data_IF_427170356179
#
_entry.id   IF_427170356179
#
_cell.length_a   1.000
_cell.length_b   1.000
_cell.length_c   1.000
_cell.angle_alpha   90.00
_cell.angle_beta   90.00
_cell.angle_gamma   90.00
#
_symmetry.space_group_name_H-M   'P 1'
#
loop_
_entity.id
_entity.type
_entity.pdbx_description
1 polymer ?
#
# COMPACT_ATOMS: atom_id res chain seq x y z
N UNK A 1 30.50 -12.80 5.05
CA UNK A 1 30.39 -13.56 4.39
C UNK A 1 29.33 -12.99 3.51
N UNK A 2 29.59 -12.47 2.32
CA UNK A 2 28.36 -12.51 1.50
C UNK A 2 27.32 -11.28 1.64
N UNK A 3 27.92 -9.98 1.74
CA UNK A 3 27.17 -8.28 1.19
C UNK A 3 27.16 -8.69 -0.42
N UNK A 4 25.81 -8.90 -0.94
CA UNK A 4 25.54 -8.89 -2.05
C UNK A 4 26.15 -7.87 -2.78
N UNK A 5 27.01 -8.13 -4.06
CA UNK A 5 27.02 -7.15 -5.00
C UNK A 5 26.48 -6.04 -5.31
N UNK A 6 26.56 -4.47 -5.39
CA UNK A 6 26.19 -3.36 -6.81
C UNK A 6 24.93 -4.27 -7.60
N UNK A 7 24.06 -4.11 -7.74
CA UNK A 7 23.06 -4.09 -8.84
C UNK A 7 22.26 -2.28 -8.56
N UNK A 8 22.72 -2.05 -9.83
CA UNK A 8 22.12 -0.43 -9.81
C UNK A 8 20.92 -0.17 -9.15
N UNK A 9 21.28 1.81 -9.57
CA UNK A 9 20.65 2.73 -8.74
C UNK A 9 19.88 2.44 -7.08
N UNK A 10 20.69 3.39 -6.35
CA UNK A 10 20.02 3.91 -5.21
C UNK A 10 18.60 3.87 -4.83
N UNK A 11 18.43 2.34 -4.28
CA UNK A 11 18.13 1.68 -3.55
C UNK A 11 18.09 1.93 -2.03
N UNK A 12 17.97 3.30 -1.16
CA UNK A 12 17.95 3.64 -0.29
C UNK A 12 18.51 2.43 0.54
N UNK A 13 19.51 2.23 1.67
CA UNK A 13 19.54 0.80 2.69
C UNK A 13 18.21 0.99 3.22
N UNK A 14 17.14 1.74 3.54
CA UNK A 14 16.37 1.32 3.98
C UNK A 14 15.09 0.88 3.34
N UNK A 15 14.75 0.66 1.71
CA UNK A 15 14.23 0.08 1.04
C UNK A 15 14.72 -1.46 1.53
N UNK A 16 15.74 -1.82 1.60
CA UNK A 16 16.28 -3.49 1.71
C UNK A 16 15.64 -3.71 3.35
N UNK A 17 15.78 -2.52 4.48
CA UNK A 17 15.44 -3.42 5.65
C UNK A 17 14.27 -3.28 5.89
N UNK A 18 13.32 -2.03 4.73
CA UNK A 18 11.88 -2.69 5.22
C UNK A 18 11.35 -3.59 4.67
N UNK A 19 11.94 -4.25 3.16
CA UNK A 19 11.65 -5.95 3.11
C UNK A 19 11.81 -6.83 4.29
N UNK A 20 13.19 -6.61 5.08
CA UNK A 20 13.32 -7.57 6.62
C UNK A 20 12.60 -7.40 7.41
N UNK A 21 11.91 -6.53 7.35
CA UNK A 21 11.01 -5.92 8.57
C UNK A 21 9.84 -6.95 8.60
N UNK A 22 9.15 -7.30 7.34
CA UNK A 22 8.12 -8.20 7.19
C UNK A 22 8.48 -9.38 6.62
N UNK A 23 9.75 -9.92 6.28
CA UNK A 23 10.39 -11.37 5.20
C UNK A 23 10.64 -12.06 5.91
N UNK A 24 9.02 -12.86 6.16
CA UNK A 24 9.09 -14.20 6.09
C UNK A 24 7.71 -14.85 5.42
N UNK A 25 7.01 -14.07 4.98
CA UNK A 25 5.19 -14.52 5.31
C UNK A 25 4.78 -14.37 3.28
N UNK A 26 5.32 -13.26 2.80
CA UNK A 26 4.72 -12.88 1.39
C UNK A 26 5.52 -12.00 -0.04
N UNK A 27 5.70 -12.48 -1.23
CA UNK A 27 6.05 -12.47 -2.41
C UNK A 27 5.63 -11.05 -2.74
N UNK A 28 4.44 -10.42 -1.60
CA UNK A 28 4.17 -9.23 -1.83
C UNK A 28 4.53 -7.87 -1.43
N UNK A 29 4.87 -8.06 -0.03
CA UNK A 29 5.54 -6.88 0.28
C UNK A 29 6.83 -6.35 -0.94
N UNK A 30 7.41 -7.16 -1.42
CA UNK A 30 8.42 -7.21 -2.79
C UNK A 30 7.49 -6.39 -3.61
N UNK A 31 7.10 -6.54 -3.74
CA UNK A 31 6.10 -6.01 -5.20
C UNK A 31 5.67 -4.81 -4.53
N UNK A 32 5.13 -4.39 -3.51
CA UNK A 32 5.27 -3.15 -3.15
C UNK A 32 6.37 -2.25 -2.66
N UNK A 33 7.13 -2.76 -2.36
CA UNK A 33 8.68 -1.44 -2.08
C UNK A 33 9.05 -1.45 -3.70
N UNK A 34 8.79 -2.37 -4.46
CA UNK A 34 9.23 -1.73 -5.79
C UNK A 34 8.25 -0.92 -6.86
N UNK A 35 7.06 -0.89 -6.64
CA UNK A 35 6.23 0.27 -6.93
C UNK A 35 6.21 1.19 -6.22
N UNK A 36 6.30 1.17 -4.85
CA UNK A 36 6.18 2.78 -3.76
C UNK A 36 7.65 3.39 -4.33
N UNK A 37 8.83 2.56 -4.25
CA UNK A 37 9.91 2.80 -3.71
C UNK A 37 10.86 3.84 -5.46
N UNK A 38 10.45 3.11 -6.70
CA UNK A 38 10.34 3.96 -7.68
C UNK A 38 10.08 5.25 -7.38
N UNK A 39 8.80 5.35 -6.95
CA UNK A 39 7.74 7.04 -7.05
C UNK A 39 8.53 8.18 -6.63
N UNK A 40 8.56 9.35 -7.40
CA UNK A 40 8.26 10.58 -6.39
C UNK A 40 7.48 10.97 -5.45
N UNK A 41 8.45 11.51 -4.64
CA UNK A 41 7.92 11.76 -2.99
C UNK A 41 6.14 12.22 -3.41
N UNK A 42 5.86 13.10 -3.99
CA UNK A 42 4.46 13.29 -4.18
C UNK A 42 2.84 12.24 -4.39
N UNK A 43 4.03 11.44 -5.48
CA UNK A 43 3.25 10.40 -5.65
C UNK A 43 2.66 9.58 -4.29
N UNK A 44 4.13 8.81 -3.74
CA UNK A 44 4.09 8.52 -2.78
C UNK A 44 3.75 9.02 -1.69
N UNK A 45 3.30 10.17 -1.14
CA UNK A 45 2.42 10.88 -0.03
C UNK A 45 0.81 10.39 -0.77
N UNK A 46 1.09 10.26 -1.81
CA UNK A 46 -0.47 9.59 -2.25
C UNK A 46 -0.84 8.56 -2.04
N UNK A 47 -0.05 8.03 -2.20
CA UNK A 47 -0.21 6.13 -2.01
C UNK A 47 -0.16 5.90 -0.39
N UNK A 48 0.84 6.11 0.19
CA UNK A 48 0.77 6.51 1.91
C UNK A 48 -0.30 6.42 2.43
N UNK A 49 -0.75 7.64 1.88
CA UNK A 49 -2.18 8.38 2.27
C UNK A 49 -3.42 7.06 2.27
N UNK A 50 -3.62 6.73 0.83
CA UNK A 50 -4.95 5.60 0.46
C UNK A 50 -4.17 4.26 1.71
N UNK A 51 -3.26 4.04 1.71
CA UNK A 51 -3.05 2.80 2.13
C UNK A 51 -3.23 3.02 3.77
N UNK A 52 -2.64 3.74 4.16
CA UNK A 52 -2.66 4.26 6.03
C UNK A 52 -4.63 4.61 6.20
N UNK A 53 -4.86 5.44 5.63
CA UNK A 53 -6.43 5.33 5.17
C UNK A 53 -6.95 4.16 5.34
N UNK A 54 -7.36 2.84 4.90
CA UNK A 54 -7.45 1.84 4.76
C UNK A 54 -6.81 1.47 6.34
N UNK A 55 -5.85 0.77 6.77
CA UNK A 55 -5.19 0.58 7.69
C UNK A 55 -5.93 1.30 8.60
N UNK A 56 -5.84 2.54 8.82
CA UNK A 56 -6.64 3.30 9.95
C UNK A 56 -8.19 2.86 9.87
N UNK A 57 -8.87 2.21 8.84
CA UNK A 57 -9.85 2.10 8.98
C UNK A 57 -10.81 0.79 9.10
N UNK A 58 -9.23 -0.24 9.49
CA UNK A 58 -9.02 -1.65 9.46
C UNK A 58 -8.99 -1.71 11.19
N UNK A 59 -8.01 -0.86 11.58
CA UNK A 59 -8.05 -0.65 13.06
C UNK A 59 -6.56 -1.05 13.50
N UNK A 60 -5.54 -0.99 11.88
CA UNK A 60 -4.66 -1.67 12.13
C UNK A 60 -3.19 -0.46 12.25
N UNK A 61 -3.71 0.76 12.12
CA UNK A 61 -3.05 2.10 12.50
C UNK A 61 -4.68 2.89 13.19
N UNK A 62 -3.56 3.30 14.10
CA UNK A 62 -4.62 4.55 14.84
C UNK A 62 -4.44 5.79 13.78
N UNK A 63 -5.71 6.56 14.47
CA UNK A 63 -6.42 7.58 13.17
C UNK A 63 -5.43 8.88 13.70
N UNK A 64 -4.77 8.88 14.76
CA UNK A 64 -3.72 10.03 14.95
C UNK A 64 -2.20 9.89 14.41
N UNK A 65 -2.07 8.66 14.05
CA UNK A 65 -0.56 8.05 13.65
C UNK A 65 -0.23 9.00 12.55
N UNK A 66 0.92 9.49 12.83
CA UNK A 66 1.47 10.18 11.29
C UNK A 66 1.99 8.63 10.40
N UNK A 67 1.78 8.77 9.24
CA UNK A 67 2.60 7.83 8.56
C UNK A 67 4.44 7.90 8.31
N UNK A 68 5.02 9.11 8.42
CA UNK A 68 6.48 9.32 8.70
C UNK A 68 6.80 8.66 10.00
N UNK A 69 6.42 9.35 11.19
CA UNK A 69 6.24 8.91 12.21
C UNK A 69 6.30 7.06 12.73
N UNK A 70 5.37 6.48 12.00
CA UNK A 70 5.33 4.99 11.84
C UNK A 70 6.53 4.49 10.86
N UNK A 71 6.61 5.16 9.92
CA UNK A 71 8.24 4.71 9.19
C UNK A 71 8.73 5.06 9.44
N UNK A 72 9.77 5.75 10.48
CA UNK A 72 10.92 5.79 11.29
C UNK A 72 11.03 5.11 11.97
N UNK A 73 9.97 4.58 12.68
CA UNK A 73 9.83 3.99 14.20
C UNK A 73 10.16 2.55 13.35
N UNK A 74 9.29 2.18 12.05
CA UNK A 74 9.62 0.56 11.62
C UNK A 74 10.43 0.41 11.07
N UNK A 75 11.72 1.57 10.92
CA UNK A 75 13.28 1.05 10.20
C UNK A 75 13.94 1.32 11.24
N UNK A 76 13.92 1.68 12.46
CA UNK A 76 14.96 1.69 13.26
C UNK A 76 14.48 0.87 14.26
N UNK A 77 13.34 0.40 14.54
CA UNK A 77 13.07 -0.67 15.45
C UNK A 77 13.41 -1.90 14.89
N UNK A 78 13.53 -2.22 13.18
CA UNK A 78 14.25 -3.49 12.85
C UNK A 78 15.74 -3.22 12.69
N UNK A 79 16.40 -2.21 12.35
CA UNK A 79 17.58 -2.20 12.85
C UNK A 79 18.31 -2.60 14.44
N UNK A 80 17.14 -2.59 15.41
CA UNK A 80 17.43 -3.36 16.58
C UNK A 80 16.59 -4.40 16.69
N UNK A 81 16.49 -5.76 15.88
CA UNK A 81 15.94 -6.99 15.40
C UNK A 81 14.49 -6.98 15.41
N UNK A 82 13.26 -5.94 15.52
CA UNK A 82 12.09 -5.82 15.89
C UNK A 82 11.56 -6.33 14.25
N UNK A 83 11.19 -7.29 14.02
CA UNK A 83 10.45 -7.17 12.76
C UNK A 83 9.32 -8.56 13.41
N UNK A 84 8.50 -8.78 12.23
CA UNK A 84 7.34 -9.05 12.19
C UNK A 84 7.54 -10.77 12.10
N UNK A 85 9.01 -11.23 11.95
CA UNK A 85 9.21 -12.66 12.41
C UNK A 85 9.59 -12.64 13.63
N UNK A 86 10.50 -11.68 14.23
CA UNK A 86 10.48 -11.57 15.70
C UNK A 86 9.65 -11.69 16.59
N UNK A 87 8.27 -11.68 15.45
CA UNK A 87 6.90 -11.46 16.69
C UNK A 87 6.06 -13.03 16.07
N UNK A 88 6.53 -13.72 15.78
CA UNK A 88 5.78 -14.87 15.01
C UNK A 88 5.07 -14.79 13.77
N UNK A 89 5.04 -13.24 13.01
CA UNK A 89 3.81 -13.30 12.35
C UNK A 89 3.09 -12.47 12.61
N UNK A 90 3.13 -12.09 14.10
CA UNK A 90 1.94 -11.46 14.37
C UNK A 90 2.05 -10.08 14.57
N UNK A 91 0.97 -9.66 13.61
CA UNK A 91 1.29 -8.15 13.08
C UNK A 91 0.25 -7.29 14.43
N UNK A 92 -0.05 -7.52 15.22
CA UNK A 92 -0.81 -7.03 16.57
C UNK A 92 -0.02 -6.88 17.64
N UNK A 93 1.06 -7.48 17.34
CA UNK A 93 2.08 -7.81 18.55
C UNK A 93 3.25 -6.84 17.91
N UNK A 94 3.53 -7.45 16.95
CA UNK A 94 4.43 -6.43 15.49
C UNK A 94 4.42 -4.89 16.20
N UNK A 95 2.87 -4.75 16.07
CA UNK A 95 2.70 -3.28 15.68
C UNK A 95 3.08 -2.40 17.35
N UNK A 96 2.35 -3.39 18.08
CA UNK A 96 2.45 -2.46 19.85
C UNK A 96 4.13 -2.60 19.98
N UNK A 97 5.25 -3.59 19.51
CA UNK A 97 6.08 -3.11 19.57
C UNK A 97 6.65 -2.11 18.79
N UNK A 98 6.64 -1.78 18.02
CA UNK A 98 6.63 -0.51 16.62
C UNK A 98 6.18 1.09 17.65
N UNK A 99 4.62 0.81 18.48
CA UNK A 99 4.13 1.87 18.73
C UNK A 99 4.98 2.39 20.13
N UNK A 100 5.43 1.51 20.51
CA UNK A 100 6.50 1.18 22.28
C UNK A 100 8.14 1.89 21.65
N UNK A 101 8.50 1.42 20.66
CA UNK A 101 9.77 1.94 20.16
C UNK A 101 10.06 3.41 20.37
N UNK A 102 11.10 3.72 21.10
CA UNK A 102 12.27 5.02 20.78
C UNK A 102 12.81 5.17 19.88
N UNK A 103 12.29 6.06 19.22
CA UNK A 103 13.32 6.44 18.19
C UNK A 103 14.71 7.42 18.42
N UNK A 104 15.88 6.94 18.01
CA UNK A 104 17.08 8.09 17.85
C UNK A 104 16.88 9.16 17.04
N UNK A 105 16.50 10.61 17.91
CA UNK A 105 16.03 11.54 17.04
C UNK A 105 17.63 11.93 16.26
N UNK A 106 18.58 11.59 16.11
CA UNK A 106 19.98 11.85 15.28
C UNK A 106 19.61 10.92 13.83
N UNK A 107 19.20 9.45 14.22
CA UNK A 107 19.11 8.61 13.29
C UNK A 107 18.27 9.22 12.33
N UNK A 108 16.75 9.90 12.74
CA UNK A 108 15.71 9.75 12.49
C UNK A 108 15.85 11.10 11.49
N UNK A 109 16.89 12.51 11.75
CA UNK A 109 16.99 13.17 10.85
C UNK A 109 17.88 12.67 9.78
N UNK A 110 18.95 11.20 10.01
CA UNK A 110 19.52 10.94 8.68
C UNK A 110 18.05 10.05 7.88
N UNK A 111 17.47 10.01 8.28
CA UNK A 111 16.43 8.58 7.50
C UNK A 111 15.30 9.90 6.54
N UNK A 112 15.35 9.95 4.92
CA UNK A 112 14.44 10.55 4.51
C UNK A 112 12.97 9.83 4.62
N UNK A 113 12.31 11.66 4.31
CA UNK A 113 10.85 11.43 4.47
C UNK A 113 10.23 10.13 3.71
N UNK A 114 11.23 9.69 2.02
CA UNK A 114 10.59 9.03 1.48
C UNK A 114 10.76 7.56 2.19
N UNK A 115 11.86 7.42 2.56
CA UNK A 115 11.87 5.36 2.82
C UNK A 115 10.91 5.46 4.17
N UNK A 116 10.59 6.98 5.06
CA UNK A 116 9.58 6.58 5.98
C UNK A 116 8.31 5.90 5.45
N UNK A 117 8.08 7.35 4.50
CA UNK A 117 6.72 6.60 3.79
C UNK A 117 6.80 5.24 2.87
N UNK A 118 7.56 5.06 2.63
CA UNK A 118 7.99 3.12 1.67
C UNK A 118 7.94 2.67 2.93
N UNK A 119 8.31 3.01 4.21
CA UNK A 119 7.92 1.69 5.37
C UNK A 119 6.66 1.57 6.01
N UNK A 120 5.96 2.81 6.05
CA UNK A 120 4.96 2.91 6.71
C UNK A 120 3.77 1.74 5.49
N UNK A 121 3.98 2.14 4.48
CA UNK A 121 3.25 1.72 3.22
C UNK A 121 3.07 0.19 2.97
N UNK A 122 4.77 0.19 3.32
CA UNK A 122 5.03 -1.44 3.00
C UNK A 122 4.52 -2.45 4.05
N UNK A 123 4.38 -1.84 4.91
CA UNK A 123 4.17 -2.60 6.63
C UNK A 123 2.53 -2.67 6.18
N UNK A 124 1.84 -1.62 6.71
CA UNK A 124 0.50 -1.70 5.91
C UNK A 124 -0.27 -2.23 4.69
N UNK A 125 0.57 -2.23 3.66
CA UNK A 125 0.00 -2.90 3.05
C UNK A 125 0.09 -4.51 2.71
N UNK A 126 1.03 -5.00 3.42
CA UNK A 126 0.92 -6.04 3.70
C UNK A 126 0.20 -6.56 4.65
N UNK A 127 -0.29 -6.04 5.90
CA UNK A 127 -1.33 -6.15 6.73
C UNK A 127 -2.10 -6.25 6.25
N UNK A 128 -2.91 -4.55 5.09
CA UNK A 128 -4.02 -5.34 4.45
C UNK A 128 -4.00 -6.55 3.48
N UNK A 129 -3.06 -7.15 2.77
CA UNK A 129 -2.92 -7.97 1.72
C UNK A 129 -3.14 -9.27 2.51
N UNK A 130 -2.97 -9.82 3.54
CA UNK A 130 -2.70 -10.70 4.48
C UNK A 130 -4.45 -10.86 5.05
N UNK A 131 -4.54 -9.35 5.52
CA UNK A 131 -6.24 -9.39 5.82
C UNK A 131 -7.54 -9.98 5.22
N UNK A 132 -6.53 -9.52 3.52
CA UNK A 132 -8.23 -9.52 2.18
C UNK A 132 -7.93 -10.98 1.57
N UNK A 133 -6.66 -11.91 1.87
CA UNK A 133 -5.77 -12.41 0.90
C UNK A 133 -5.31 -11.98 -0.65
N UNK A 134 -5.49 -10.58 -0.68
CA UNK A 134 -5.10 -10.17 -2.14
C UNK A 134 -3.94 -9.02 -2.19
N UNK A 135 -3.34 -8.97 -3.25
CA UNK A 135 -2.19 -8.16 -3.39
C UNK A 135 -3.07 -6.41 -3.67
N UNK A 136 -2.64 -5.34 -3.03
CA UNK A 136 -2.75 -3.91 -3.90
C UNK A 136 -1.83 -3.46 -4.79
N UNK A 137 -0.84 -3.90 -4.46
CA UNK A 137 0.06 -3.67 -5.16
C UNK A 137 0.07 -3.24 -6.90
N UNK A 138 -0.86 -3.87 -7.20
CA UNK A 138 -1.27 -3.68 -8.51
C UNK A 138 -2.37 -2.29 -8.86
N UNK A 139 -3.01 -1.48 -7.88
CA UNK A 139 -3.61 0.13 -8.03
C UNK A 139 -2.45 0.61 -7.92
N UNK A 140 -1.30 0.37 -6.94
CA UNK A 140 -0.68 1.83 -6.71
C UNK A 140 0.00 2.39 -7.75
N UNK A 141 -0.04 2.56 -9.02
CA UNK A 141 0.59 3.39 -9.68
C UNK A 141 -0.96 4.11 -10.16
N UNK A 142 -2.17 3.57 -9.75
CA UNK A 142 -3.69 4.37 -9.61
C UNK A 142 -3.75 5.03 -9.07
N UNK A 143 -3.41 4.84 -7.45
CA UNK A 143 -3.60 5.49 -6.20
C UNK A 143 -2.49 6.79 -6.56
N UNK A 144 -1.63 6.78 -7.05
CA UNK A 144 -0.50 8.21 -7.28
C UNK A 144 -0.98 9.10 -8.86
N UNK A 145 -1.60 8.22 -9.53
CA UNK A 145 -2.26 9.15 -10.89
C UNK A 145 -3.50 9.85 -10.35
N UNK A 146 -4.54 9.24 -9.83
CA UNK A 146 -5.67 9.50 -9.36
C UNK A 146 -6.43 9.64 -7.88
N UNK A 147 -5.67 9.73 -6.77
CA UNK A 147 -5.85 10.05 -5.35
C UNK A 147 -7.68 9.97 -5.07
N UNK A 148 -7.90 11.05 -5.64
CA UNK A 148 -9.45 11.37 -5.55
C UNK A 148 -10.10 10.07 -5.83
N UNK A 149 -9.93 9.65 -6.92
CA UNK A 149 -10.70 8.20 -7.57
C UNK A 149 -10.31 7.09 -6.30
N UNK A 150 -9.06 6.37 -6.24
CA UNK A 150 -8.39 5.52 -5.70
C UNK A 150 -8.24 5.49 -4.49
N UNK A 151 -8.86 6.57 -3.48
CA UNK A 151 -9.07 6.94 -2.33
C UNK A 151 -9.29 5.50 -1.35
N UNK A 152 -9.06 5.85 -0.13
CA UNK A 152 -8.94 5.06 0.79
C UNK A 152 -10.48 4.28 1.10
N UNK A 153 -11.19 4.86 0.93
CA UNK A 153 -12.77 4.77 1.25
C UNK A 153 -13.29 3.82 0.06
N UNK A 154 -13.04 3.73 -1.19
CA UNK A 154 -13.41 3.23 -2.31
C UNK A 154 -12.43 2.18 -2.81
N UNK A 155 -11.10 2.04 -2.27
CA UNK A 155 -10.53 0.80 -2.79
C UNK A 155 -10.94 0.00 -1.22
N UNK A 156 -11.01 0.44 -0.14
CA UNK A 156 -11.73 -0.74 1.32
C UNK A 156 -13.34 -0.93 0.35
N UNK A 157 -13.62 -0.39 -0.08
CA UNK A 157 -15.33 -1.22 -0.62
C UNK A 157 -14.73 -1.88 -1.40
N UNK A 158 -13.81 -1.93 -2.48
CA UNK A 158 -13.38 -2.88 -3.35
C UNK A 158 -13.38 -4.05 -3.04
N UNK A 159 -11.87 -4.08 -1.97
CA UNK A 159 -11.68 -5.42 -1.37
C UNK A 159 -12.86 -6.14 -0.61
N UNK A 160 -13.19 -5.29 0.16
CA UNK A 160 -14.61 -5.78 1.23
C UNK A 160 -15.21 -6.60 0.16
N UNK A 161 -15.39 -6.13 -0.93
CA UNK A 161 -16.59 -6.82 -2.14
C UNK A 161 -15.76 -8.06 -2.99
N UNK A 162 -14.69 -8.05 -2.41
CA UNK A 162 -13.70 -8.91 -2.81
C UNK A 162 -13.91 -8.77 -4.37
N UNK A 163 -13.48 -7.62 -5.23
CA UNK A 163 -13.39 -7.56 -6.54
C UNK A 163 -11.31 -8.13 -6.59
N UNK A 164 -11.45 -8.55 -8.11
CA UNK A 164 -9.66 -9.35 -7.90
C UNK A 164 -9.00 -7.59 -8.34
N UNK A 165 -8.27 -7.21 -7.56
CA UNK A 165 -7.32 -6.22 -7.12
C UNK A 165 -6.82 -5.82 -8.51
N UNK A 166 -6.15 -7.39 -9.34
CA UNK A 166 -5.62 -7.07 -10.26
C UNK A 166 -6.05 -6.67 -11.78
N UNK A 167 -7.20 -7.59 -11.76
CA UNK A 167 -8.24 -7.21 -13.14
C UNK A 167 -8.73 -5.85 -12.92
N UNK A 168 -8.86 -4.99 -11.58
CA UNK A 168 -9.37 -3.99 -11.36
C UNK A 168 -8.39 -2.75 -11.93
N UNK A 169 -6.81 -3.37 -11.70
CA UNK A 169 -6.08 -2.52 -12.13
C UNK A 169 -5.62 -2.89 -13.89
N UNK A 170 -5.74 -3.85 -14.46
CA UNK A 170 -5.78 -4.22 -15.90
C UNK A 170 -6.80 -3.64 -16.34
N UNK A 171 -7.96 -3.29 -15.81
CA UNK A 171 -8.96 -2.32 -16.48
C UNK A 171 -8.78 -0.92 -16.85
N UNK A 172 -8.12 -0.74 -15.86
CA UNK A 172 -7.78 1.15 -15.54
C UNK A 172 -6.62 1.25 -16.63
N UNK A 173 -5.76 0.10 -16.98
CA UNK A 173 -4.20 0.36 -18.04
C UNK A 173 -4.66 -0.27 -18.83
N UNK A 174 -6.18 -0.71 -19.34
CA UNK A 174 -6.75 -0.80 -20.79
C UNK A 174 -5.83 -2.34 -21.67
N UNK A 175 -5.54 -3.39 -20.21
CA UNK A 175 -4.69 -4.06 -20.45
C UNK A 175 -5.65 -5.49 -20.24
N UNK A 176 -6.57 -5.44 -19.53
CA UNK A 176 -7.62 -6.24 -19.32
C UNK A 176 -8.53 -7.49 -20.68
N UNK A 177 -8.47 -8.55 -20.76
CA UNK A 177 -8.89 -9.26 -21.51
C UNK A 177 -10.08 -8.53 -21.85
N UNK A 178 -10.43 -8.45 -23.66
CA UNK A 178 -11.87 -8.15 -23.92
C UNK A 178 -13.21 -8.86 -23.14
N UNK A 179 -12.81 -10.17 -23.25
CA UNK A 179 -14.10 -10.99 -23.07
C UNK A 179 -14.19 -10.68 -21.02
N UNK A 180 -13.41 -9.63 -20.32
CA UNK A 180 -13.56 -9.14 -19.10
C UNK A 180 -14.05 -8.10 -18.88
N UNK A 181 -14.18 -7.25 -19.83
CA UNK A 181 -14.03 -6.01 -19.66
C UNK A 181 -15.19 -5.45 -19.26
N UNK A 182 -16.47 -6.39 -19.62
CA UNK A 182 -17.70 -5.64 -19.53
C UNK A 182 -18.00 -6.46 -18.02
N UNK A 183 -17.62 -7.25 -17.48
CA UNK A 183 -17.73 -8.38 -16.18
C UNK A 183 -17.48 -6.93 -15.13
N UNK A 184 -16.09 -6.55 -15.24
CA UNK A 184 -15.16 -5.72 -14.41
C UNK A 184 -16.09 -4.61 -14.30
N UNK A 185 -16.27 -3.96 -15.75
CA UNK A 185 -16.62 -2.65 -14.89
C UNK A 185 -18.51 -3.17 -14.66
N UNK A 186 -18.64 -3.45 -15.06
CA UNK A 186 -20.19 -4.02 -14.13
C UNK A 186 -19.97 -4.24 -12.36
N UNK A 187 -18.87 -4.51 -12.25
CA UNK A 187 -18.92 -4.91 -10.36
C UNK A 187 -18.48 -3.49 -10.41
N UNK A 188 -17.08 -2.79 -10.97
CA UNK A 188 -17.14 -1.15 -10.46
C UNK A 188 -18.23 -0.40 -10.67
N UNK A 189 -19.17 -0.30 -11.02
CA UNK A 189 -20.13 0.61 -10.96
C UNK A 189 -20.98 0.21 -10.27
N UNK A 190 -21.34 -0.90 -9.72
CA UNK A 190 -21.95 -1.95 -8.64
C UNK A 190 -21.09 -1.33 -7.32
N UNK A 191 -19.66 -1.21 -7.10
CA UNK A 191 -19.45 -0.63 -6.11
C UNK A 191 -19.54 1.06 -6.12
N UNK A 192 -19.62 2.11 -7.24
CA UNK A 192 -19.62 3.30 -7.04
C UNK A 192 -21.14 3.65 -7.40
N UNK A 193 -22.02 3.16 -7.38
CA UNK A 193 -23.50 2.78 -7.17
C UNK A 193 -23.83 3.31 -5.64
N UNK A 194 -23.03 2.70 -4.71
CA UNK A 194 -23.22 3.03 -3.36
C UNK A 194 -22.98 4.05 -2.53
N UNK A 195 -22.01 4.61 -3.50
CA UNK A 195 -21.36 5.95 -3.08
C UNK A 195 -21.83 7.20 -3.97
N UNK A 196 -22.46 6.99 -5.18
CA UNK A 196 -23.48 8.02 -5.81
C UNK A 196 -24.94 7.69 -6.35
N UNK A 197 -25.42 7.23 -5.62
CA UNK A 197 -26.87 7.07 -5.46
C UNK A 197 -27.53 7.73 -6.56
N UNK A 198 -27.56 8.73 -6.95
CA UNK A 198 -28.26 9.48 -7.76
C UNK A 198 -27.61 9.38 -9.63
N UNK A 199 -26.22 9.18 -9.40
CA UNK A 199 -26.20 8.78 -10.80
C UNK A 199 -26.55 7.22 -11.37
N UNK A 200 -26.94 7.82 -12.66
CA UNK A 200 -27.34 6.70 -13.01
C UNK A 200 -26.19 5.29 -14.05
N UNK A 201 -26.71 4.07 -14.34
CA UNK A 201 -25.29 3.00 -14.27
C UNK A 201 -24.34 4.02 -15.83
N UNK A 202 -25.19 4.28 -16.74
CA UNK A 202 -24.33 5.06 -17.80
C UNK A 202 -23.50 6.00 -17.68
N UNK A 203 -23.86 6.55 -17.13
CA UNK A 203 -22.78 8.01 -15.99
C UNK A 203 -22.20 7.26 -15.53
N UNK A 204 -21.99 6.13 -14.66
CA UNK A 204 -21.21 5.64 -13.91
C UNK A 204 -19.86 5.06 -14.68
N UNK A 205 -20.76 4.31 -15.80
CA UNK A 205 -19.60 3.56 -17.01
C UNK A 205 -18.56 4.68 -17.67
N UNK A 206 -19.08 5.72 -18.51
CA UNK A 206 -18.52 6.89 -19.02
C UNK A 206 -17.41 7.51 -17.98
N UNK A 207 -17.68 7.76 -16.64
CA UNK A 207 -17.20 8.22 -15.93
C UNK A 207 -15.68 7.09 -16.00
N UNK A 208 -16.14 5.75 -15.22
CA UNK A 208 -14.78 4.67 -15.33
C UNK A 208 -13.89 4.57 -16.70
N UNK A 209 -14.66 4.79 -17.41
CA UNK A 209 -13.81 4.70 -19.20
C UNK A 209 -13.08 5.50 -19.17
N UNK A 210 -13.44 7.21 -18.85
CA UNK A 210 -12.75 8.64 -19.26
C UNK A 210 -11.38 7.97 -18.19
N UNK A 211 -11.31 7.07 -17.23
CA UNK A 211 -10.35 7.09 -16.64
C UNK A 211 -9.58 5.84 -16.66
N UNK A 212 -9.53 5.64 -17.50
CA UNK A 212 -8.41 4.57 -18.58
C UNK A 212 -7.53 5.58 -19.23
N UNK A 213 -6.40 4.73 -19.20
CA UNK A 213 -5.31 4.77 -20.21
C UNK A 213 -5.24 4.27 -21.75
#
# INVERSE_FOLDING_TARGET
MGFWSSVGSAISSACSSVCSAVSSFTSTAVNLVREVGNMAVEGLKSVANVICNIAKALGFMQVDEDPEEVGDKIIQAEEMGITLDSCEGDYEKYMENIRNFKVDPEKSKEISEKDKLVACSVVMGAQIEEHYGTSIAPLVPMMARMPEFFNGGRLKSMLDAGLSISKVGDYFNSSLNRKEVASVEADLVKQEAKTAPDSDDAQLRDMLRSMRE
#
